data_IF_988331237458
#
_entry.id   IF_988331237458
#
_cell.length_a   1.000
_cell.length_b   1.000
_cell.length_c   1.000
_cell.angle_alpha   90.00
_cell.angle_beta   90.00
_cell.angle_gamma   90.00
#
_symmetry.space_group_name_H-M   'P 1'
#
loop_
_entity.id
_entity.type
_entity.pdbx_description
1 polymer ?
#
# COMPACT_ATOMS: atom_id res chain seq x y z
N UNK A 1 8.28 29.39 9.65
CA UNK A 1 8.40 27.71 10.45
C UNK A 1 6.59 27.36 9.81
N UNK A 2 6.62 26.76 8.92
CA UNK A 2 4.78 26.30 8.61
C UNK A 2 4.47 25.72 9.41
N UNK A 3 2.96 25.01 8.99
CA UNK A 3 2.12 24.72 10.33
C UNK A 3 2.21 22.87 9.87
N UNK A 4 1.42 22.37 10.76
CA UNK A 4 1.69 20.76 11.22
C UNK A 4 -0.13 20.58 11.24
N UNK A 5 -0.38 20.10 9.80
CA UNK A 5 -1.81 19.42 9.97
C UNK A 5 -1.52 18.18 10.35
N UNK A 6 -2.35 17.50 11.71
CA UNK A 6 -2.02 15.93 12.02
C UNK A 6 -3.86 15.71 12.03
N UNK A 7 -3.66 14.93 11.29
CA UNK A 7 -4.89 13.77 11.46
C UNK A 7 -4.60 12.27 12.13
N UNK A 8 -6.19 12.46 13.17
CA UNK A 8 -6.02 11.00 13.36
C UNK A 8 -7.18 9.95 12.56
N UNK A 9 -6.61 8.47 11.86
CA UNK A 9 -7.37 7.79 11.12
C UNK A 9 -8.86 7.24 11.79
N UNK A 10 -9.67 7.32 11.08
CA UNK A 10 -11.20 6.87 11.31
C UNK A 10 -11.48 7.79 11.73
N UNK A 11 -12.86 7.36 12.71
CA UNK A 11 -14.07 8.16 13.36
C UNK A 11 -14.43 9.11 12.90
N UNK A 12 -15.01 9.42 11.64
CA UNK A 12 -15.25 9.85 10.22
C UNK A 12 -16.77 9.07 10.22
N UNK A 13 -17.66 9.95 9.91
CA UNK A 13 -18.94 9.32 8.82
C UNK A 13 -18.11 8.83 7.93
N UNK A 14 -18.28 7.47 7.96
CA UNK A 14 -18.29 6.76 6.11
C UNK A 14 -19.46 5.88 6.21
N UNK A 15 -20.01 5.76 4.67
CA UNK A 15 -21.06 5.09 4.17
C UNK A 15 -22.09 4.69 5.23
N UNK A 16 -22.89 4.86 5.81
CA UNK A 16 -23.81 3.86 6.68
C UNK A 16 -23.58 4.14 8.22
N UNK A 17 -22.25 4.95 8.75
CA UNK A 17 -21.82 4.86 9.94
C UNK A 17 -20.12 5.65 10.58
N UNK A 18 -20.00 5.45 12.00
CA UNK A 18 -18.80 6.02 12.20
C UNK A 18 -17.73 4.75 11.89
N UNK A 19 -16.94 5.30 11.30
CA UNK A 19 -15.71 4.35 11.05
C UNK A 19 -15.08 3.92 12.09
N UNK A 20 -14.85 3.01 13.04
CA UNK A 20 -14.15 2.82 13.90
C UNK A 20 -12.32 2.11 14.01
N UNK A 21 -12.06 2.15 12.63
CA UNK A 21 -11.25 1.29 12.19
C UNK A 21 -11.02 -0.14 12.57
N UNK A 22 -9.37 -0.42 12.82
CA UNK A 22 -9.32 -1.51 13.57
C UNK A 22 -10.48 -1.71 14.93
N UNK A 23 -10.75 -3.26 15.67
CA UNK A 23 -10.91 -3.19 16.55
C UNK A 23 -10.67 -4.50 17.20
N UNK A 24 -9.82 -4.33 18.55
CA UNK A 24 -9.10 -5.53 18.92
C UNK A 24 -9.10 -4.90 20.60
N UNK A 25 -8.86 -5.78 21.28
CA UNK A 25 -8.87 -5.74 23.01
C UNK A 25 -9.68 -4.84 23.58
N UNK A 26 -10.81 -4.83 22.82
CA UNK A 26 -11.87 -3.48 23.81
C UNK A 26 -11.76 -2.22 23.46
N UNK A 27 -10.79 -1.93 22.57
CA UNK A 27 -10.79 -0.38 21.87
C UNK A 27 -10.82 -0.66 20.48
N UNK A 28 -10.88 0.62 19.81
CA UNK A 28 -10.80 0.86 18.58
C UNK A 28 -9.66 1.39 18.10
N UNK A 29 -9.29 1.49 17.34
CA UNK A 29 -8.62 2.58 15.88
C UNK A 29 -8.65 4.38 16.12
N UNK A 30 -9.83 4.64 15.72
CA UNK A 30 -10.17 5.61 16.10
C UNK A 30 -10.01 6.66 17.25
N UNK A 31 -10.05 5.56 18.40
CA UNK A 31 -10.27 6.19 19.94
C UNK A 31 -8.81 6.66 20.11
N UNK A 32 -7.70 5.57 20.00
CA UNK A 32 -6.65 5.20 20.43
C UNK A 32 -5.65 6.43 19.46
N UNK A 33 -5.94 6.79 18.24
CA UNK A 33 -5.64 7.70 17.36
C UNK A 33 -6.11 9.05 17.65
N UNK A 34 -7.02 9.36 18.04
CA UNK A 34 -7.61 10.23 18.82
C UNK A 34 -6.76 10.60 19.82
N UNK A 35 -6.80 9.89 20.67
CA UNK A 35 -6.10 9.83 22.19
C UNK A 35 -4.67 10.18 22.11
N UNK A 36 -3.91 9.90 20.73
CA UNK A 36 -2.29 9.94 20.54
C UNK A 36 -2.70 11.36 19.73
N UNK A 37 -2.94 11.44 19.03
CA UNK A 37 -3.15 12.82 18.43
C UNK A 37 -3.37 13.82 19.04
N UNK A 38 -3.89 14.07 20.00
CA UNK A 38 -4.27 15.13 21.21
C UNK A 38 -3.03 15.57 22.29
N UNK A 39 -2.48 14.35 22.47
CA UNK A 39 -1.39 14.68 23.09
C UNK A 39 -0.60 15.12 22.09
N UNK A 40 -0.10 14.48 21.08
CA UNK A 40 1.28 15.22 20.31
C UNK A 40 1.04 16.49 19.88
N UNK A 41 -0.81 16.97 19.87
CA UNK A 41 -0.92 18.88 19.20
C UNK A 41 -0.33 18.84 20.63
N UNK A 42 -0.39 18.61 21.98
CA UNK A 42 0.02 19.07 23.19
C UNK A 42 1.32 19.55 23.10
N UNK A 43 1.95 18.41 22.78
CA UNK A 43 4.04 18.18 22.89
C UNK A 43 4.17 18.94 22.20
N UNK A 44 3.61 19.29 20.92
CA UNK A 44 4.20 20.33 19.59
C UNK A 44 3.45 21.85 19.74
N UNK A 45 2.99 22.11 20.46
CA UNK A 45 2.15 23.75 20.71
C UNK A 45 3.12 24.23 21.83
N UNK A 46 3.47 23.38 23.30
CA UNK A 46 4.22 23.48 24.11
C UNK A 46 5.65 24.13 23.98
N UNK A 47 5.97 23.79 22.73
CA UNK A 47 7.10 23.74 21.34
C UNK A 47 7.20 24.67 20.64
N UNK A 48 6.01 25.54 20.77
CA UNK A 48 5.45 26.93 20.01
C UNK A 48 5.32 26.16 18.20
N UNK A 49 4.91 25.20 17.87
CA UNK A 49 4.82 24.79 16.62
C UNK A 49 3.11 25.35 16.71
N UNK A 50 3.10 25.89 15.28
CA UNK A 50 1.57 25.97 15.01
C UNK A 50 1.31 24.85 14.41
N UNK A 51 -0.47 24.18 14.99
CA UNK A 51 -0.62 22.74 14.23
C UNK A 51 -2.35 23.07 14.40
N UNK A 52 -2.46 22.55 13.52
CA UNK A 52 -4.22 22.50 12.95
C UNK A 52 -4.39 20.45 13.45
N UNK A 53 -5.06 20.65 14.30
CA UNK A 53 -5.78 19.40 14.42
C UNK A 53 -7.01 18.91 13.72
N UNK A 54 -6.74 17.80 12.64
CA UNK A 54 -7.65 18.10 12.01
C UNK A 54 -9.29 17.68 12.66
N UNK A 55 -10.19 17.89 12.21
CA UNK A 55 -11.75 17.42 13.18
C UNK A 55 -12.12 15.68 12.64
N UNK A 56 -12.26 15.06 14.04
CA UNK A 56 -12.93 13.58 13.85
C UNK A 56 -14.36 13.24 13.43
N UNK A 57 -14.86 13.90 12.81
CA UNK A 57 -15.99 13.71 11.97
C UNK A 57 -16.28 13.19 10.67
N UNK A 58 -14.96 14.00 10.45
CA UNK A 58 -14.51 13.93 8.44
C UNK A 58 -14.03 12.59 7.91
N UNK A 59 -14.94 11.81 6.82
CA UNK A 59 -14.08 11.05 6.30
C UNK A 59 -12.90 11.05 5.84
N UNK A 60 -12.21 9.98 5.10
CA UNK A 60 -10.91 9.65 4.72
C UNK A 60 -10.66 11.14 3.72
N UNK A 61 -12.10 10.98 2.93
CA UNK A 61 -11.95 11.79 1.48
C UNK A 61 -11.74 13.72 2.03
N UNK A 62 -13.11 14.07 3.22
CA UNK A 62 -13.16 15.10 3.41
C UNK A 62 -11.58 15.48 4.54
N UNK A 63 -11.12 14.62 4.97
CA UNK A 63 -9.50 14.98 5.77
C UNK A 63 -8.82 15.33 4.80
N UNK A 64 -8.74 15.37 3.51
CA UNK A 64 -7.30 15.40 2.17
C UNK A 64 -8.29 16.64 1.98
N UNK A 65 -9.71 17.11 1.42
CA UNK A 65 -10.09 18.16 1.26
C UNK A 65 -10.31 19.85 2.29
N UNK A 66 -10.06 18.94 3.75
CA UNK A 66 -9.86 20.24 4.62
C UNK A 66 -8.18 20.49 5.10
N UNK A 67 -7.76 19.96 4.56
CA UNK A 67 -6.41 19.96 4.78
C UNK A 67 -5.34 20.84 3.56
N UNK A 68 -6.26 20.13 2.31
CA UNK A 68 -5.87 21.08 0.74
C UNK A 68 -6.56 22.27 0.69
N UNK A 69 -7.54 22.84 1.15
CA UNK A 69 -8.39 23.55 1.36
C UNK A 69 -7.44 25.02 2.47
N UNK A 70 -6.74 24.86 3.09
CA UNK A 70 -6.18 25.44 4.35
C UNK A 70 -4.38 25.93 3.82
N UNK A 71 -4.00 24.25 3.02
CA UNK A 71 -2.86 24.56 3.17
C UNK A 71 -1.94 25.55 2.59
N UNK A 72 -0.83 25.87 3.12
CA UNK A 72 0.68 27.21 2.59
C UNK A 72 1.82 26.69 2.04
N UNK A 73 2.43 27.47 1.84
CA UNK A 73 4.08 26.59 1.43
C UNK A 73 4.62 26.63 2.74
N UNK A 74 5.22 25.64 3.21
CA UNK A 74 6.30 25.14 3.85
C UNK A 74 5.70 24.06 4.90
N UNK A 75 3.71 24.08 5.41
CA UNK A 75 3.21 23.32 5.67
C UNK A 75 4.11 21.55 5.54
N UNK A 76 3.05 21.08 6.34
CA UNK A 76 3.06 19.31 6.27
C UNK A 76 2.40 18.91 6.81
N UNK A 77 1.47 17.75 6.42
CA UNK A 77 0.61 16.73 7.37
C UNK A 77 0.95 14.79 7.42
N UNK A 78 1.07 14.88 8.63
CA UNK A 78 0.91 13.11 8.63
C UNK A 78 -0.55 13.20 9.78
N UNK A 79 -1.18 11.81 8.97
CA UNK A 79 -2.09 11.01 9.49
C UNK A 79 -1.49 9.85 10.54
N UNK A 80 -1.73 9.49 11.58
CA UNK A 80 -1.71 8.19 12.30
C UNK A 80 -3.02 6.99 12.09
N UNK A 81 -2.30 6.00 12.22
CA UNK A 81 -3.01 4.61 12.13
C UNK A 81 -2.56 3.86 12.87
N UNK A 82 -3.25 3.12 13.89
CA UNK A 82 -2.47 1.85 14.34
C UNK A 82 -3.44 0.32 13.55
N UNK A 83 -2.03 -0.14 12.88
CA UNK A 83 -2.33 -1.13 11.57
C UNK A 83 -3.21 -2.47 12.24
N UNK A 84 -3.53 -3.18 11.41
CA UNK A 84 -4.54 -4.94 12.85
C UNK A 84 -3.56 -5.79 11.19
N UNK A 85 -3.39 -6.83 11.82
CA UNK A 85 -3.15 -7.75 11.12
C UNK A 85 -3.64 -8.90 11.44
N UNK A 86 -4.32 -10.21 10.82
CA UNK A 86 -4.91 -11.41 11.44
C UNK A 86 -3.81 -12.49 12.20
N UNK A 87 -2.80 -12.45 12.26
CA UNK A 87 -1.70 -12.80 13.32
C UNK A 87 -1.75 -11.86 14.34
N UNK A 88 -2.03 -11.88 15.67
CA UNK A 88 -1.57 -11.14 16.22
C UNK A 88 0.16 -11.00 17.22
N UNK A 89 0.84 -11.70 16.45
CA UNK A 89 2.03 -11.58 16.61
C UNK A 89 2.78 -10.77 15.65
N UNK A 90 1.95 -10.26 14.90
CA UNK A 90 2.71 -9.05 13.74
C UNK A 90 2.83 -7.78 14.97
N UNK A 91 3.68 -6.89 14.61
CA UNK A 91 4.53 -6.07 15.11
C UNK A 91 5.15 -4.68 14.93
N UNK A 92 4.83 -3.71 15.53
CA UNK A 92 6.18 -2.62 15.17
C UNK A 92 5.76 -1.28 14.19
N UNK A 93 6.44 -0.08 14.10
CA UNK A 93 6.10 0.85 13.56
C UNK A 93 6.39 0.86 12.21
N UNK A 94 6.07 1.40 11.11
CA UNK A 94 6.08 1.65 9.50
C UNK A 94 5.62 3.58 9.52
N UNK A 95 6.35 3.92 8.67
CA UNK A 95 5.79 5.28 7.92
C UNK A 95 5.68 5.34 6.48
N UNK A 96 4.50 5.45 5.88
CA UNK A 96 4.25 5.35 4.64
C UNK A 96 4.70 6.76 3.82
N UNK A 97 5.30 6.79 2.48
CA UNK A 97 5.56 7.79 1.68
C UNK A 97 5.36 8.04 0.34
N UNK A 98 4.74 8.89 -0.06
CA UNK A 98 4.77 8.62 -2.06
C UNK A 98 5.95 8.13 -2.81
N UNK A 99 5.53 7.32 -3.19
CA UNK A 99 6.69 6.18 -4.21
C UNK A 99 7.56 7.23 -5.29
N UNK A 100 8.69 7.00 -5.09
CA UNK A 100 9.29 7.64 -5.95
C UNK A 100 9.91 9.03 -5.30
N UNK A 101 9.66 9.79 -4.27
CA UNK A 101 9.97 10.54 -3.86
C UNK A 101 11.23 10.51 -2.63
N UNK A 102 12.70 10.58 -2.76
CA UNK A 102 13.57 10.28 -1.98
C UNK A 102 13.36 11.05 -0.97
N UNK A 103 13.23 12.73 -1.23
CA UNK A 103 13.20 13.60 -0.10
C UNK A 103 11.72 12.82 0.46
N UNK A 104 10.57 12.72 0.56
CA UNK A 104 9.77 12.34 1.56
C UNK A 104 10.07 10.68 1.94
N UNK A 105 11.07 9.88 2.04
CA UNK A 105 11.31 8.90 1.98
C UNK A 105 12.19 9.47 3.23
N UNK A 106 13.38 10.48 3.24
CA UNK A 106 14.65 10.81 4.36
C UNK A 106 13.21 11.51 5.22
N UNK A 107 12.07 12.38 5.04
CA UNK A 107 11.22 12.52 6.28
C UNK A 107 10.24 12.06 6.81
N UNK A 108 10.02 10.29 6.30
CA UNK A 108 9.31 9.66 7.03
C UNK A 108 10.16 9.01 7.97
N UNK A 109 11.77 8.59 7.35
CA UNK A 109 12.58 8.83 8.75
C UNK A 109 13.19 9.14 9.62
N UNK A 110 13.20 10.55 9.57
CA UNK A 110 12.60 11.25 10.83
C UNK A 110 11.63 11.05 11.99
N UNK A 111 10.37 11.01 11.29
CA UNK A 111 9.50 10.67 11.98
C UNK A 111 9.55 9.44 12.81
N UNK A 112 10.01 8.51 11.86
CA UNK A 112 9.71 6.93 12.55
C UNK A 112 10.93 6.94 13.72
N UNK A 113 11.89 7.68 12.91
CA UNK A 113 13.42 7.44 14.19
C UNK A 113 13.05 8.49 15.75
N UNK A 114 12.06 9.20 15.36
CA UNK A 114 11.47 10.02 16.37
C UNK A 114 10.40 9.10 17.01
N UNK A 115 10.17 8.22 17.04
CA UNK A 115 9.30 6.94 17.76
C UNK A 115 10.26 6.29 18.23
N UNK A 116 10.81 5.78 17.52
CA UNK A 116 11.50 4.71 18.23
C UNK A 116 12.37 4.82 18.96
N UNK A 117 13.20 5.82 18.93
CA UNK A 117 13.63 6.64 20.16
C UNK A 117 13.48 6.82 21.48
N UNK A 118 12.05 6.53 21.63
CA UNK A 118 11.43 6.63 22.78
C UNK A 118 10.58 5.99 23.45
N UNK A 119 10.14 4.69 22.26
CA UNK A 119 9.93 3.72 22.38
C UNK A 119 10.64 2.41 22.14
N UNK A 120 11.76 2.00 22.70
CA UNK A 120 12.89 0.92 22.37
C UNK A 120 12.08 -0.30 21.73
N UNK A 121 10.67 -0.46 22.97
CA UNK A 121 9.98 -2.13 22.73
C UNK A 121 9.67 -2.34 21.50
N UNK A 122 9.09 -1.35 20.14
CA UNK A 122 8.62 -1.13 19.01
C UNK A 122 9.38 -1.27 17.80
N UNK A 123 9.17 -2.77 17.53
CA UNK A 123 9.90 -3.12 16.33
C UNK A 123 10.30 -2.50 15.12
N UNK A 124 11.06 -1.87 14.85
CA UNK A 124 11.25 -0.84 13.70
C UNK A 124 10.71 -2.02 12.24
N UNK A 125 9.81 -1.69 11.85
CA UNK A 125 9.12 -2.24 10.33
C UNK A 125 9.60 -1.29 9.32
N UNK A 126 10.74 0.02 8.81
CA UNK A 126 11.14 0.73 8.16
C UNK A 126 10.34 1.90 7.64
N UNK A 127 10.48 2.77 6.82
CA UNK A 127 10.03 3.18 5.79
C UNK A 127 9.86 2.80 5.01
N UNK A 128 8.61 2.86 3.94
CA UNK A 128 7.98 1.92 2.54
C UNK A 128 7.22 3.55 2.10
N UNK A 129 7.44 2.99 0.49
CA UNK A 129 6.92 3.95 -0.20
C UNK A 129 4.91 3.63 -0.18
N UNK A 130 4.45 3.83 -0.58
CA UNK A 130 2.91 3.77 -0.44
C UNK A 130 2.38 2.72 -1.22
N UNK A 131 3.09 2.63 -2.04
CA UNK A 131 3.12 1.31 -2.90
C UNK A 131 3.20 -0.16 -2.67
N UNK A 132 3.67 -0.02 -0.97
CA UNK A 132 4.16 -1.12 -0.15
C UNK A 132 2.94 -1.27 0.82
N UNK A 133 1.92 -0.32 0.85
CA UNK A 133 0.92 -0.76 1.77
C UNK A 133 -0.42 -1.88 1.02
N UNK A 134 -1.06 -1.87 2.29
CA UNK A 134 -1.87 -3.29 1.44
C UNK A 134 -2.86 -2.91 -0.19
N UNK A 135 -3.04 -1.87 0.00
CA UNK A 135 -3.62 -1.33 -0.90
C UNK A 135 -3.10 -0.42 -2.56
N UNK A 136 -1.30 -0.45 -2.35
CA UNK A 136 -0.81 -0.27 -3.32
C UNK A 136 -0.81 0.97 -3.73
N UNK A 137 -1.46 2.16 -2.88
CA UNK A 137 -1.69 2.88 -3.36
C UNK A 137 -2.01 4.19 -1.78
N UNK A 138 -1.85 5.24 -1.46
CA UNK A 138 -2.55 6.19 0.01
C UNK A 138 -2.91 6.95 -0.74
N UNK A 139 -4.09 7.59 -0.54
CA UNK A 139 -4.76 8.76 -1.09
C UNK A 139 -4.27 9.09 0.03
N UNK A 140 -4.10 10.04 0.95
CA UNK A 140 -3.17 10.68 1.92
C UNK A 140 -1.82 11.04 1.84
N UNK A 141 -1.00 10.24 0.75
CA UNK A 141 -0.26 10.52 0.48
C UNK A 141 0.09 10.72 -0.70
N UNK A 142 -0.45 10.43 -2.19
CA UNK A 142 -0.67 11.04 -3.18
C UNK A 142 -1.39 12.41 -3.08
N UNK A 143 -2.63 12.59 -2.56
CA UNK A 143 -3.83 13.95 -2.81
C UNK A 143 -3.69 14.69 -2.00
N UNK A 144 -2.97 14.25 -0.87
CA UNK A 144 -2.28 15.98 0.19
C UNK A 144 -1.42 16.64 -0.63
N UNK A 145 -2.04 18.13 -0.44
CA UNK A 145 -1.18 18.97 -1.47
C UNK A 145 0.14 19.38 -0.54
N UNK A 146 0.09 19.20 0.62
CA UNK A 146 1.26 19.85 1.28
C UNK A 146 2.36 18.09 1.63
N UNK A 147 3.44 18.23 1.84
CA UNK A 147 4.17 17.11 1.63
C UNK A 147 3.72 16.30 2.92
N UNK A 148 3.35 14.70 3.02
CA UNK A 148 2.34 14.02 3.65
C UNK A 148 2.79 13.16 3.71
N UNK A 149 2.89 12.47 4.94
CA UNK A 149 3.46 11.28 5.64
C UNK A 149 2.54 10.07 6.21
N UNK A 150 2.29 8.97 6.22
CA UNK A 150 0.87 8.01 7.01
C UNK A 150 1.66 7.28 7.70
N UNK A 151 1.69 7.90 8.98
CA UNK A 151 2.57 6.75 9.81
C UNK A 151 1.54 5.30 10.77
N UNK A 152 1.85 4.30 10.49
CA UNK A 152 1.39 3.11 11.41
C UNK A 152 2.53 2.94 12.81
N UNK A 153 1.59 4.00 14.07
CA UNK A 153 2.16 3.76 15.08
C UNK A 153 2.20 2.27 15.90
N UNK A 154 2.00 0.86 15.27
CA UNK A 154 2.01 0.03 15.96
C UNK A 154 0.98 -1.11 15.20
N UNK A 155 0.90 -2.44 15.94
CA UNK A 155 -0.48 -3.26 15.66
C UNK A 155 -1.53 -3.27 16.67
N UNK A 156 -2.91 -2.41 16.23
CA UNK A 156 -3.86 -2.68 17.81
C UNK A 156 -4.10 -4.27 17.67
N UNK A 157 -3.66 -5.28 16.74
CA UNK A 157 -4.22 -6.00 17.02
C UNK A 157 -3.19 -7.73 17.70
N UNK A 158 -1.93 -6.41 17.88
CA UNK A 158 -0.80 -7.16 18.73
C UNK A 158 -0.52 -6.70 20.28
N UNK A 159 -1.27 -7.80 21.15
CA UNK A 159 -1.23 -7.04 22.42
C UNK A 159 -0.46 -6.44 23.39
N UNK A 160 0.80 -7.00 23.10
CA UNK A 160 2.14 -6.10 23.47
C UNK A 160 2.34 -4.35 22.60
N UNK A 161 1.92 -4.44 21.37
CA UNK A 161 2.15 -2.93 20.80
C UNK A 161 0.93 -2.15 21.33
N UNK A 162 -0.13 -2.82 21.60
CA UNK A 162 -1.41 -2.30 21.96
C UNK A 162 -1.27 -1.76 23.35
N UNK A 163 -0.34 -2.66 24.32
CA UNK A 163 -0.12 -2.34 25.93
C UNK A 163 0.72 -0.69 26.01
N UNK A 164 1.56 -0.88 24.85
CA UNK A 164 2.70 0.02 25.06
C UNK A 164 1.99 1.54 24.38
N UNK A 165 1.07 1.39 23.58
CA UNK A 165 0.32 2.50 23.05
C UNK A 165 -0.56 2.78 24.00
N UNK A 166 -1.16 2.07 24.86
CA UNK A 166 -2.11 2.67 25.65
C UNK A 166 -1.50 3.46 27.59
N UNK A 167 -0.74 2.23 28.04
CA UNK A 167 0.21 2.75 28.89
C UNK A 167 1.59 3.53 28.05
N UNK A 168 1.96 3.95 27.62
CA UNK A 168 3.23 4.58 27.00
C UNK A 168 2.64 5.71 25.94
N UNK A 169 1.62 6.01 26.14
CA UNK A 169 0.99 7.04 25.06
C UNK A 169 1.66 8.28 24.97
N UNK A 170 2.33 8.67 26.14
CA UNK A 170 2.88 10.10 25.98
C UNK A 170 4.41 9.81 25.50
N UNK A 171 5.31 8.76 25.37
CA UNK A 171 6.59 8.54 25.10
C UNK A 171 6.07 8.02 23.66
N UNK A 172 5.11 7.75 22.95
CA UNK A 172 4.46 8.00 21.63
C UNK A 172 4.43 9.31 21.33
N UNK A 173 3.46 10.09 21.97
CA UNK A 173 3.41 11.94 21.00
C UNK A 173 4.69 12.23 21.38
N UNK A 174 5.83 12.33 22.71
CA UNK A 174 7.08 13.19 22.52
C UNK A 174 8.15 12.75 21.06
N UNK A 175 7.74 11.02 20.69
CA UNK A 175 8.69 10.75 19.94
C UNK A 175 7.96 10.92 18.13
N UNK A 176 7.28 11.51 18.80
CA UNK A 176 6.44 11.93 17.01
C UNK A 176 6.47 13.00 16.90
N UNK A 177 6.06 13.68 17.75
CA UNK A 177 6.60 15.36 18.19
C UNK A 177 8.16 15.77 17.83
N UNK A 178 9.39 15.29 18.43
CA UNK A 178 10.47 15.17 18.09
C UNK A 178 10.60 15.29 16.83
N UNK A 179 10.46 13.71 16.15
CA UNK A 179 10.52 14.11 14.43
C UNK A 179 9.44 14.76 13.30
N UNK A 180 8.27 14.94 13.78
CA UNK A 180 7.48 16.08 13.30
C UNK A 180 8.19 17.38 13.25
N UNK A 181 8.82 17.90 14.63
CA UNK A 181 9.58 18.71 14.90
C UNK A 181 10.80 19.36 13.69
N UNK A 182 11.36 17.70 13.59
CA UNK A 182 12.65 18.33 12.77
C UNK A 182 11.86 18.13 11.37
N UNK A 183 11.17 17.16 11.14
CA UNK A 183 10.73 17.28 9.68
C UNK A 183 10.11 18.84 9.28
N UNK A 184 9.36 19.37 9.73
CA UNK A 184 8.78 20.72 9.73
C UNK A 184 9.73 21.67 9.47
N UNK A 185 11.04 21.41 10.41
CA UNK A 185 12.45 22.41 9.90
C UNK A 185 12.86 22.73 9.02
N UNK A 186 12.90 21.08 8.38
CA UNK A 186 13.44 20.86 6.90
C UNK A 186 12.75 21.19 5.92
N UNK A 187 11.29 21.44 5.97
CA UNK A 187 10.76 21.79 4.92
C UNK A 187 10.54 23.53 4.86
N UNK A 188 10.66 24.20 6.02
CA UNK A 188 11.12 25.59 5.65
C UNK A 188 12.45 25.88 6.37
N UNK A 189 13.44 26.07 6.16
CA UNK A 189 15.00 26.94 6.63
C UNK A 189 14.49 28.07 6.43
N UNK A 190 13.70 28.83 5.81
CA UNK A 190 14.03 30.52 6.09
C UNK A 190 13.30 30.70 4.85
N UNK A 191 11.87 31.83 5.25
CA UNK A 191 10.91 32.31 4.29
C UNK A 191 11.41 33.34 3.10
N UNK A 192 11.76 32.60 2.50
CA UNK A 192 12.27 33.62 1.48
C UNK A 192 11.00 33.91 0.27
N UNK A 193 10.14 35.09 0.36
CA UNK A 193 8.96 35.54 -0.07
C UNK A 193 9.57 35.80 -1.68
N UNK A 194 9.62 34.88 -2.97
CA UNK A 194 10.04 34.76 -3.91
C UNK A 194 8.91 33.37 -4.77
N UNK A 195 7.89 34.73 -5.82
CA UNK A 195 7.02 33.59 -6.48
C UNK A 195 7.87 31.85 -6.69
N UNK A 196 7.33 30.81 -6.42
CA UNK A 196 7.91 29.48 -6.48
C UNK A 196 8.35 29.28 -7.92
N UNK A 197 9.69 28.77 -7.75
CA UNK A 197 10.45 28.72 -8.91
C UNK A 197 10.65 27.17 -8.81
N UNK A 198 10.00 26.29 -9.85
CA UNK A 198 10.37 24.88 -9.93
C UNK A 198 11.27 24.75 -11.01
N UNK A 199 12.01 23.58 -9.99
CA UNK A 199 13.21 23.21 -11.31
C UNK A 199 12.88 22.18 -11.84
N UNK A 200 13.29 22.69 -13.34
CA UNK A 200 13.35 21.45 -14.30
C UNK A 200 13.77 19.90 -13.66
N UNK A 201 12.72 19.32 -14.81
CA UNK A 201 13.38 18.11 -14.62
C UNK A 201 13.46 17.25 -15.75
N UNK A 202 14.43 16.16 -16.35
CA UNK A 202 14.48 15.41 -17.60
C UNK A 202 12.66 14.23 -17.58
N UNK A 203 12.46 14.03 -18.72
CA UNK A 203 11.26 12.68 -19.11
C UNK A 203 12.07 12.14 -20.07
N UNK A 204 11.71 10.68 -19.73
CA UNK A 204 12.60 9.73 -20.62
C UNK A 204 10.89 8.56 -20.45
N UNK A 205 10.55 8.65 -22.20
CA UNK A 205 8.82 7.99 -22.05
C UNK A 205 9.54 6.98 -23.37
N UNK A 206 9.78 5.44 -22.88
CA UNK A 206 9.82 3.82 -23.59
C UNK A 206 11.30 3.97 -24.00
N UNK A 207 11.87 4.53 -22.60
CA UNK A 207 13.25 4.73 -22.91
C UNK A 207 14.26 5.58 -24.01
N UNK A 208 13.16 6.68 -24.28
CA UNK A 208 13.93 7.82 -25.29
C UNK A 208 13.83 9.11 -24.45
N UNK A 209 14.85 10.02 -24.64
CA UNK A 209 14.68 10.93 -24.27
C UNK A 209 13.63 11.79 -24.67
N UNK A 210 12.07 12.98 -23.94
CA UNK A 210 11.47 13.66 -24.37
C UNK A 210 12.03 14.90 -24.56
N UNK A 211 11.74 15.83 -25.64
CA UNK A 211 12.18 17.45 -25.70
C UNK A 211 11.76 18.36 -24.66
N UNK A 212 10.77 18.25 -23.91
CA UNK A 212 10.43 19.28 -22.86
C UNK A 212 10.55 18.71 -21.77
N UNK A 213 10.74 19.25 -20.97
CA UNK A 213 11.13 19.06 -19.57
C UNK A 213 9.82 19.34 -18.18
N UNK A 214 9.81 18.41 -17.59
CA UNK A 214 9.29 18.66 -16.29
C UNK A 214 9.22 19.45 -15.39
N UNK A 215 8.40 19.28 -14.63
CA UNK A 215 9.00 20.24 -12.91
C UNK A 215 9.14 19.36 -11.85
N UNK A 216 10.01 19.82 -10.67
CA UNK A 216 9.77 19.40 -9.76
C UNK A 216 8.49 20.24 -8.88
N UNK A 217 8.10 19.24 -7.98
CA UNK A 217 6.75 20.55 -7.06
C UNK A 217 7.32 19.19 -5.52
N UNK A 218 7.68 20.00 -4.52
CA UNK A 218 7.79 19.46 -3.32
C UNK A 218 8.44 17.57 -3.58
N UNK A 219 9.26 17.52 -4.16
CA UNK A 219 9.88 17.02 -4.91
C UNK A 219 9.45 15.45 -5.30
N UNK A 220 8.28 15.89 -5.91
CA UNK A 220 7.15 15.18 -6.95
C UNK A 220 7.50 15.57 -8.32
N UNK A 221 8.15 14.58 -9.05
CA UNK A 221 7.86 14.99 -10.76
C UNK A 221 6.79 15.28 -11.26
N UNK A 222 6.68 15.89 -11.73
CA UNK A 222 5.46 16.74 -13.01
C UNK A 222 6.04 16.77 -14.18
N UNK A 223 4.65 16.28 -14.77
CA UNK A 223 4.84 16.37 -16.99
C UNK A 223 3.87 17.52 -17.03
N UNK A 224 4.36 18.28 -18.14
CA UNK A 224 3.23 18.50 -19.19
C UNK A 224 2.21 17.95 -19.29
N UNK A 225 0.32 18.47 -19.48
CA UNK A 225 -0.55 17.98 -19.83
C UNK A 225 -0.60 17.38 -21.43
N UNK A 226 0.57 18.18 -22.42
CA UNK A 226 0.31 17.66 -23.63
C UNK A 226 0.83 16.40 -23.81
N UNK A 227 1.73 15.91 -23.00
CA UNK A 227 2.00 14.85 -22.84
C UNK A 227 1.40 13.34 -22.39
N UNK A 228 0.30 13.98 -21.45
CA UNK A 228 -0.65 12.94 -20.89
C UNK A 228 -1.81 12.72 -22.13
N UNK A 229 -1.84 13.89 -22.93
CA UNK A 229 -2.81 13.75 -23.51
C UNK A 229 -2.37 12.77 -25.28
N UNK A 230 -1.31 13.20 -25.52
CA UNK A 230 0.21 12.02 -26.42
C UNK A 230 -0.13 10.57 -25.62
N UNK A 231 0.05 10.55 -24.50
CA UNK A 231 -0.45 8.94 -24.17
C UNK A 231 -1.45 8.87 -24.19
N UNK A 232 -2.85 9.34 -24.57
CA UNK A 232 -4.00 8.88 -24.58
C UNK A 232 -4.63 8.83 -23.61
N UNK A 233 -4.58 9.16 -22.58
CA UNK A 233 -4.65 9.27 -20.76
C UNK A 233 -6.09 10.31 -20.66
N UNK A 234 -7.00 10.04 -20.70
CA UNK A 234 -8.33 10.03 -20.14
C UNK A 234 -8.52 10.83 -18.83
N UNK A 235 -8.10 11.69 -18.77
CA UNK A 235 -8.25 12.86 -17.37
C UNK A 235 -9.49 13.04 -17.21
N UNK A 236 -10.33 13.15 -17.82
CA UNK A 236 -11.51 13.86 -17.66
C UNK A 236 -12.30 12.96 -16.47
N UNK A 237 -11.58 11.34 -16.42
CA UNK A 237 -12.58 10.38 -15.48
C UNK A 237 -11.20 10.39 -13.90
N UNK A 238 -10.39 10.92 -14.36
CA UNK A 238 -9.14 11.15 -12.87
C UNK A 238 -9.73 12.58 -12.29
N UNK A 239 -10.37 12.47 -11.57
CA UNK A 239 -10.91 13.86 -10.34
C UNK A 239 -9.55 13.83 -9.52
N UNK A 240 -8.53 13.12 -8.59
CA UNK A 240 -8.17 13.25 -8.16
C UNK A 240 -6.36 12.93 -8.54
N UNK A 241 -6.29 13.40 -9.84
CA UNK A 241 -5.71 13.41 -10.64
C UNK A 241 -4.44 15.05 -10.58
N UNK A 242 -3.73 15.04 -9.70
CA UNK A 242 -3.44 16.45 -9.16
C UNK A 242 -2.89 17.65 -10.22
N UNK A 243 -3.27 18.40 -10.78
CA UNK A 243 -3.07 19.54 -11.84
C UNK A 243 -2.26 20.80 -11.13
N UNK A 244 -1.40 21.47 -11.55
CA UNK A 244 -0.78 22.88 -11.50
C UNK A 244 -0.42 23.50 -12.61
N UNK A 245 -1.05 24.82 -12.65
CA UNK A 245 -0.43 25.89 -13.42
C UNK A 245 0.82 26.40 -13.26
N UNK A 246 1.86 26.11 -13.89
CA UNK A 246 2.83 27.04 -14.04
C UNK A 246 3.64 27.72 -15.39
N UNK A 247 3.90 29.11 -15.16
CA UNK A 247 4.22 29.52 -16.93
C UNK A 247 3.64 29.35 -17.59
N UNK A 248 1.94 29.48 -17.50
CA UNK A 248 0.81 29.20 -18.50
C UNK A 248 1.02 27.64 -18.98
N UNK A 249 1.45 26.80 -18.42
CA UNK A 249 1.81 25.74 -19.23
C UNK A 249 0.89 24.54 -18.10
N UNK A 250 -0.06 23.58 -17.92
CA UNK A 250 -0.29 23.10 -17.20
C UNK A 250 0.06 21.41 -17.18
N UNK A 251 0.68 21.04 -16.00
CA UNK A 251 1.82 20.23 -15.20
C UNK A 251 0.79 19.05 -14.52
N UNK A 252 0.93 17.82 -14.67
CA UNK A 252 0.45 16.52 -14.40
C UNK A 252 1.24 15.40 -13.50
N UNK A 253 0.89 15.28 -11.70
CA UNK A 253 1.96 14.63 -11.11
C UNK A 253 2.04 13.48 -11.98
N UNK A 254 3.29 13.11 -12.39
CA UNK A 254 3.78 12.08 -12.61
C UNK A 254 3.36 10.58 -12.05
N UNK A 255 3.58 10.17 -10.67
CA UNK A 255 3.36 9.35 -10.26
C UNK A 255 1.95 8.65 -10.05
N UNK A 256 0.81 9.66 -10.24
CA UNK A 256 -0.85 8.87 -10.54
C UNK A 256 -0.85 8.69 -11.43
N UNK A 257 -0.24 8.91 -12.88
CA UNK A 257 -0.47 8.25 -13.71
C UNK A 257 -0.42 6.98 -14.10
N UNK A 258 0.17 6.11 -12.87
CA UNK A 258 0.18 4.87 -12.70
C UNK A 258 -1.37 3.81 -12.79
N UNK A 259 -2.10 4.72 -12.34
CA UNK A 259 -3.27 4.24 -12.27
C UNK A 259 -4.16 4.07 -13.80
N UNK A 260 -3.65 5.14 -14.95
CA UNK A 260 -3.54 4.77 -15.96
C UNK A 260 -2.42 3.45 -17.32
N UNK A 261 -2.51 2.44 -16.58
CA UNK A 261 -1.30 1.62 -16.93
C UNK A 261 -0.16 2.17 -17.41
N UNK A 262 0.39 3.39 -16.51
CA UNK A 262 2.07 4.07 -17.24
C UNK A 262 2.41 3.26 -15.94
N UNK A 263 4.00 2.80 -15.96
CA UNK A 263 4.79 2.92 -14.88
C UNK A 263 5.45 3.92 -14.98
N UNK A 264 6.16 4.36 -13.54
CA UNK A 264 6.88 5.69 -13.16
C UNK A 264 7.81 5.59 -12.68
N UNK A 265 8.78 5.85 -12.61
CA UNK A 265 10.13 5.48 -11.97
C UNK A 265 10.85 6.85 -11.90
N UNK A 266 11.69 6.96 -11.08
CA UNK A 266 12.53 8.26 -10.33
C UNK A 266 14.06 8.00 -11.02
N UNK A 267 14.39 8.62 -11.44
CA UNK A 267 15.99 8.55 -11.44
C UNK A 267 16.84 10.08 -10.80
N UNK A 268 17.40 9.80 -9.45
CA UNK A 268 17.52 11.23 -8.65
C UNK A 268 18.77 12.07 -9.24
N UNK A 269 20.19 11.04 -10.19
CA UNK A 269 21.50 11.20 -10.03
C UNK A 269 21.02 12.32 -11.26
N UNK A 270 20.38 12.04 -11.72
CA UNK A 270 19.78 12.33 -13.56
C UNK A 270 18.82 13.25 -13.43
N UNK A 271 17.81 13.28 -12.34
CA UNK A 271 16.40 14.32 -12.25
C UNK A 271 16.37 13.77 -13.73
N UNK A 272 15.86 12.81 -13.39
CA UNK A 272 14.42 12.09 -14.71
C UNK A 272 13.34 11.17 -14.42
N UNK A 273 12.50 11.28 -14.39
CA UNK A 273 11.26 10.80 -14.32
C UNK A 273 10.77 9.78 -15.81
N UNK A 274 10.73 8.83 -15.71
CA UNK A 274 10.85 7.43 -16.55
C UNK A 274 9.32 7.14 -16.55
N UNK A 275 8.98 7.26 -17.90
CA UNK A 275 7.61 6.60 -18.48
C UNK A 275 7.64 5.46 -19.21
N UNK A 276 6.80 4.33 -18.59
CA UNK A 276 6.54 3.52 -19.96
C UNK A 276 5.20 3.20 -20.25
N UNK A 277 4.98 3.31 -21.54
CA UNK A 277 3.34 2.85 -21.81
C UNK A 277 3.18 2.37 -22.65
N UNK A 278 4.14 1.32 -23.35
CA UNK A 278 4.19 -0.30 -24.22
C UNK A 278 4.52 -1.30 -22.86
N UNK A 279 3.34 -1.28 -22.24
CA UNK A 279 3.36 -2.56 -21.23
C UNK A 279 3.31 -3.49 -22.52
N UNK A 280 4.12 -5.03 -21.93
CA UNK A 280 4.36 -6.08 -22.54
C UNK A 280 2.90 -6.92 -21.92
N UNK A 281 2.11 -6.31 -21.25
CA UNK A 281 0.93 -7.44 -21.17
C UNK A 281 -0.49 -6.22 -20.88
N UNK A 282 -1.61 -6.78 -21.65
CA UNK A 282 -3.00 -6.07 -22.06
C UNK A 282 -3.64 -6.06 -20.55
N UNK A 283 -3.60 -4.52 -19.82
CA UNK A 283 -4.64 -4.38 -18.94
C UNK A 283 -6.00 -5.04 -18.40
N UNK A 284 -6.34 -5.20 -19.82
CA UNK A 284 -8.11 -5.61 -19.84
C UNK A 284 -7.92 -7.14 -19.55
N UNK A 285 -6.52 -8.18 -19.34
CA UNK A 285 -6.42 -9.21 -19.23
C UNK A 285 -5.95 -9.07 -17.42
N UNK A 286 -5.42 -8.32 -17.09
CA UNK A 286 -4.46 -8.59 -15.44
C UNK A 286 -5.20 -9.30 -14.95
N UNK A 287 -6.26 -8.94 -14.54
CA UNK A 287 -7.20 -9.50 -13.60
C UNK A 287 -7.70 -10.41 -13.62
N UNK A 288 -8.06 -11.68 -14.83
CA UNK A 288 -8.82 -12.72 -15.19
C UNK A 288 -8.07 -13.80 -14.67
N UNK A 289 -8.72 -14.62 -13.52
CA UNK A 289 -8.63 -15.65 -13.05
C UNK A 289 -8.03 -16.74 -13.89
N UNK A 290 -8.89 -16.85 -15.05
CA UNK A 290 -8.55 -18.25 -16.15
C UNK A 290 -7.59 -17.39 -17.03
N UNK A 291 -6.38 -17.19 -17.29
CA UNK A 291 -5.42 -16.56 -18.47
C UNK A 291 -4.29 -17.43 -17.50
N UNK A 292 -3.34 -16.41 -18.44
CA UNK A 292 -1.92 -17.52 -18.14
C UNK A 292 -0.89 -16.04 -17.91
N UNK A 293 -0.53 -16.88 -16.36
CA UNK A 293 0.56 -15.56 -16.25
C UNK A 293 2.02 -15.53 -17.29
N UNK A 294 2.53 -14.17 -16.92
CA UNK A 294 3.92 -13.57 -17.83
C UNK A 294 5.26 -13.38 -16.60
N UNK A 295 4.88 -13.91 -15.70
CA UNK A 295 6.19 -13.78 -15.06
C UNK A 295 7.23 -15.24 -14.59
N UNK A 296 8.40 -15.06 -15.12
CA UNK A 296 9.21 -16.33 -15.20
C UNK A 296 9.41 -16.74 -13.55
N UNK A 297 9.54 -18.30 -13.41
CA UNK A 297 9.95 -18.86 -11.84
C UNK A 297 11.50 -17.61 -11.36
N UNK A 298 12.09 -17.60 -11.69
CA UNK A 298 13.68 -16.50 -11.49
C UNK A 298 12.59 -15.01 -10.72
N UNK A 299 11.84 -14.37 -11.66
CA UNK A 299 11.09 -13.20 -11.38
C UNK A 299 10.26 -13.54 -9.79
N UNK A 300 9.44 -14.72 -10.59
CA UNK A 300 8.69 -15.14 -8.74
C UNK A 300 9.73 -15.34 -7.70
N UNK A 301 10.54 -15.88 -7.52
CA UNK A 301 11.61 -16.00 -6.71
C UNK A 301 11.93 -14.70 -5.77
N UNK A 302 12.64 -13.83 -7.32
CA UNK A 302 13.29 -12.50 -6.55
C UNK A 302 12.31 -12.42 -5.94
N UNK A 303 11.18 -11.62 -6.48
CA UNK A 303 9.98 -11.05 -5.82
C UNK A 303 9.82 -11.13 -4.49
N UNK A 304 9.58 -12.66 -4.11
CA UNK A 304 9.23 -13.78 -2.77
C UNK A 304 10.67 -12.71 -1.83
N UNK A 305 11.71 -13.28 -2.43
CA UNK A 305 13.34 -13.65 -1.49
C UNK A 305 13.09 -11.41 -1.02
N UNK A 306 12.93 -10.55 -1.69
CA UNK A 306 12.81 -8.92 -1.82
C UNK A 306 11.51 -8.63 -0.52
N UNK A 307 10.83 -9.56 -0.81
CA UNK A 307 9.64 -9.51 0.46
C UNK A 307 9.81 -9.95 1.89
N UNK A 308 10.82 -11.19 1.13
CA UNK A 308 11.01 -12.28 3.06
C UNK A 308 11.85 -12.90 2.39
N UNK A 309 13.23 -12.21 2.89
CA UNK A 309 14.65 -13.15 2.69
C UNK A 309 14.93 -15.19 2.82
N UNK A 310 13.45 -15.57 4.17
CA UNK A 310 13.94 -16.68 4.86
C UNK A 310 12.76 -17.28 3.84
N UNK A 311 11.60 -17.23 2.85
CA UNK A 311 10.77 -17.60 2.31
C UNK A 311 11.24 -19.19 1.88
N UNK A 312 12.38 -18.80 0.58
CA UNK A 312 12.83 -19.98 0.29
C UNK A 312 14.03 -20.96 0.61
N UNK A 313 13.69 -21.04 2.09
CA UNK A 313 14.81 -21.76 2.43
C UNK A 313 13.76 -22.98 3.49
N UNK A 314 12.38 -22.79 3.30
CA UNK A 314 11.35 -23.86 3.57
C UNK A 314 10.53 -23.86 2.42
N UNK A 315 9.86 -23.28 1.60
CA UNK A 315 9.76 -23.43 0.45
C UNK A 315 10.68 -23.06 -0.95
N UNK A 316 11.65 -23.55 -1.12
CA UNK A 316 12.40 -23.28 -2.45
C UNK A 316 11.87 -23.46 -3.37
N UNK A 317 10.61 -24.37 -3.93
CA UNK A 317 10.01 -24.80 -5.40
C UNK A 317 8.77 -23.96 -5.80
N UNK A 318 8.76 -23.34 -4.60
CA UNK A 318 7.17 -23.13 -4.66
C UNK A 318 6.73 -21.89 -5.73
N UNK A 319 7.41 -21.00 -6.05
CA UNK A 319 7.00 -20.73 -7.59
C UNK A 319 7.11 -21.67 -8.84
N UNK A 320 8.13 -22.52 -9.04
CA UNK A 320 8.14 -23.98 -9.44
C UNK A 320 6.41 -24.29 -9.53
N UNK A 321 6.06 -24.96 -8.50
CA UNK A 321 4.84 -24.86 -8.25
C UNK A 321 4.00 -24.47 -8.81
N UNK A 322 3.24 -23.18 -7.87
CA UNK A 322 2.36 -22.47 -8.57
C UNK A 322 2.24 -22.28 -10.42
N UNK A 323 3.74 -22.36 -10.80
CA UNK A 323 3.53 -22.13 -12.49
C UNK A 323 3.13 -23.80 -13.15
N UNK A 324 3.71 -24.25 -12.61
CA UNK A 324 3.41 -26.35 -13.05
C UNK A 324 1.57 -26.37 -12.72
N UNK A 325 1.17 -26.04 -11.44
CA UNK A 325 -0.01 -26.78 -11.00
C UNK A 325 -1.47 -25.86 -11.80
N UNK A 326 -1.12 -24.51 -11.60
CA UNK A 326 -2.12 -22.68 -11.90
C UNK A 326 -1.87 -23.39 -14.05
N UNK A 327 -1.09 -23.70 -14.62
CA UNK A 327 -0.97 -24.12 -15.92
C UNK A 327 -1.95 -25.55 -16.25
N UNK A 328 -1.95 -26.32 -15.87
CA UNK A 328 -2.81 -27.63 -15.51
C UNK A 328 -4.09 -27.16 -15.53
N UNK A 329 -4.36 -26.34 -14.60
CA UNK A 329 -5.44 -26.14 -14.78
C UNK A 329 -6.52 -24.84 -15.24
N UNK A 330 -5.12 -23.91 -16.01
CA UNK A 330 -5.79 -22.82 -16.87
C UNK A 330 -5.85 -21.58 -16.19
N UNK A 331 -5.32 -21.78 -14.90
CA UNK A 331 -5.34 -20.64 -14.05
C UNK A 331 -3.84 -19.64 -14.08
N UNK A 332 -4.32 -18.10 -13.73
CA UNK A 332 -3.34 -17.54 -13.81
C UNK A 332 -1.89 -17.66 -12.57
N UNK A 333 -1.07 -18.23 -12.69
CA UNK A 333 0.25 -18.44 -11.72
C UNK A 333 0.82 -16.71 -11.05
N UNK A 334 0.57 -15.92 -11.74
CA UNK A 334 0.86 -14.89 -11.38
C UNK A 334 -0.32 -14.41 -10.04
N UNK A 335 -1.57 -14.68 -10.17
CA UNK A 335 -2.83 -14.50 -9.43
C UNK A 335 -2.47 -15.23 -8.78
N UNK A 336 -2.54 -16.60 -8.57
CA UNK A 336 -2.57 -17.18 -7.46
C UNK A 336 -1.38 -17.22 -6.56
N UNK A 337 -0.08 -16.97 -7.12
CA UNK A 337 1.14 -16.90 -6.65
C UNK A 337 1.29 -15.37 -5.62
N UNK A 338 0.79 -14.42 -6.08
CA UNK A 338 0.22 -13.15 -5.74
C UNK A 338 -0.62 -13.22 -4.54
N UNK A 339 -1.86 -13.93 -4.07
CA UNK A 339 -2.83 -14.43 -3.53
C UNK A 339 -2.13 -14.94 -2.60
N UNK A 340 -1.64 -15.83 -3.22
CA UNK A 340 -0.77 -16.34 -1.65
C UNK A 340 0.14 -15.50 -0.51
N UNK A 341 0.95 -14.87 -1.49
CA UNK A 341 1.55 -13.58 -1.05
C UNK A 341 1.15 -12.69 0.02
N UNK A 342 -0.08 -12.53 -0.26
CA UNK A 342 -1.31 -11.50 0.18
C UNK A 342 -1.56 -12.63 1.39
N UNK A 343 -1.90 -13.59 1.24
CA UNK A 343 -2.40 -14.57 2.16
C UNK A 343 -1.78 -15.24 3.37
N UNK A 344 -0.62 -15.61 2.77
CA UNK A 344 0.52 -16.01 4.10
C UNK A 344 1.45 -14.71 4.22
N UNK A 345 1.38 -13.55 4.18
CA UNK A 345 2.33 -12.25 4.21
C UNK A 345 3.81 -12.24 3.68
N UNK A 346 4.17 -13.17 2.94
CA UNK A 346 4.81 -13.73 2.17
C UNK A 346 5.53 -14.47 2.92
N UNK A 347 4.77 -15.82 2.61
CA UNK A 347 5.42 -17.28 3.71
C UNK A 347 5.66 -17.12 5.00
N UNK A 348 5.23 -15.69 5.95
CA UNK A 348 5.69 -15.55 6.99
C UNK A 348 4.57 -16.71 7.75
N UNK A 349 3.45 -16.70 7.17
CA UNK A 349 2.34 -16.87 7.61
C UNK A 349 1.99 -16.39 9.04
N UNK A 350 0.27 -16.49 9.42
CA UNK A 350 -0.11 -16.24 10.51
C UNK A 350 0.38 -17.16 11.74
N UNK A 351 -0.91 -16.80 13.00
CA UNK A 351 -1.23 -17.59 14.01
C UNK A 351 -1.78 -18.75 13.93
N UNK A 352 -3.01 -18.51 12.87
CA UNK A 352 -3.75 -19.40 12.37
C UNK A 352 -3.31 -20.94 11.60
N UNK A 353 -2.90 -20.25 10.61
CA UNK A 353 -1.82 -21.22 9.66
C UNK A 353 -0.69 -21.44 9.92
N UNK A 354 -0.07 -22.88 10.08
CA UNK A 354 1.32 -22.73 10.21
C UNK A 354 2.02 -23.33 9.13
N UNK A 355 3.22 -23.00 8.95
CA UNK A 355 3.73 -23.39 7.60
C UNK A 355 3.89 -24.70 7.51
N UNK A 356 3.78 -25.87 8.46
CA UNK A 356 3.39 -27.41 8.44
C UNK A 356 2.32 -27.78 7.63
N UNK A 357 1.80 -26.84 7.95
CA UNK A 357 0.20 -27.28 6.78
C UNK A 357 0.07 -26.88 5.33
N UNK A 358 0.75 -26.45 4.69
CA UNK A 358 0.88 -26.28 3.82
C UNK A 358 0.06 -25.15 2.90
N UNK A 359 -1.09 -24.65 3.54
CA UNK A 359 -2.27 -24.02 3.18
C UNK A 359 -2.03 -22.64 3.05
N UNK A 360 -1.70 -22.39 1.92
CA UNK A 360 -1.20 -21.17 1.19
C UNK A 360 -2.11 -20.00 0.75
N UNK A 361 -3.29 -20.63 1.03
CA UNK A 361 -4.76 -19.96 0.42
C UNK A 361 -5.71 -19.47 2.05
N UNK A 362 -5.62 -19.83 2.58
CA UNK A 362 -6.27 -19.72 3.73
C UNK A 362 -7.73 -20.67 3.81
N UNK A 363 -7.50 -22.08 3.55
CA UNK A 363 -8.80 -22.25 2.97
C UNK A 363 -9.15 -23.55 4.51
N UNK A 364 -10.01 -23.52 4.40
CA UNK A 364 -11.17 -24.30 5.63
C UNK A 364 -11.18 -25.64 5.42
N UNK A 365 -11.51 -26.32 6.58
CA UNK A 365 -12.16 -27.68 6.40
C UNK A 365 -13.95 -28.26 6.21
N UNK A 366 -14.35 -28.83 5.98
CA UNK A 366 -15.32 -29.30 5.89
C UNK A 366 -16.78 -28.76 5.77
N UNK A 367 -16.61 -28.37 7.33
CA UNK A 367 -17.31 -27.94 8.74
C UNK A 367 -17.66 -26.65 8.52
N UNK A 368 -17.04 -25.35 7.94
CA UNK A 368 -17.06 -24.29 8.18
C UNK A 368 -16.69 -23.41 9.29
N UNK A 369 -15.99 -24.59 10.31
CA UNK A 369 -15.73 -24.17 11.64
C UNK A 369 -14.48 -23.18 11.05
N UNK A 370 -13.73 -22.55 12.70
CA UNK A 370 -12.59 -22.09 12.46
C UNK A 370 -10.80 -22.77 12.09
N UNK A 371 -11.20 -24.69 11.39
CA UNK A 371 -10.05 -24.94 11.50
C UNK A 371 -10.11 -24.89 10.07
N UNK A 372 -8.29 -24.78 9.75
CA UNK A 372 -7.70 -24.26 8.92
C UNK A 372 -7.38 -25.96 8.20
N UNK A 373 -7.57 -25.64 6.92
CA UNK A 373 -6.79 -27.09 6.04
C UNK A 373 -5.46 -27.57 6.38
N UNK A 374 -5.32 -28.89 5.94
CA UNK A 374 -3.73 -29.43 6.16
C UNK A 374 -3.68 -30.05 4.57
N UNK A 375 -2.35 -29.54 4.05
CA UNK A 375 -1.92 -30.72 3.35
C UNK A 375 -0.68 -31.17 3.17
N UNK A 376 -0.75 -32.77 2.79
CA UNK A 376 0.23 -33.83 2.90
C UNK A 376 1.69 -33.06 2.64
N UNK A 377 1.85 -32.13 0.91
CA UNK A 377 3.34 -31.23 0.67
C UNK A 377 2.48 -30.24 0.14
N UNK A 378 3.36 -29.53 -0.13
CA UNK A 378 3.81 -28.00 -0.46
C UNK A 378 2.80 -27.91 -2.37
N UNK A 379 2.64 -29.29 -3.03
CA UNK A 379 2.41 -29.46 -4.43
C UNK A 379 0.83 -29.73 -4.00
N UNK A 380 0.71 -30.56 -2.87
CA UNK A 380 -1.02 -30.38 -2.74
C UNK A 380 -1.74 -29.19 -2.18
N UNK A 381 -1.16 -28.62 -1.39
CA UNK A 381 -1.57 -27.04 -1.36
C UNK A 381 -1.83 -26.02 -2.16
N UNK A 382 -0.66 -26.36 -3.43
CA UNK A 382 -0.51 -24.97 -4.55
C UNK A 382 -2.26 -25.40 -5.12
N UNK A 383 -2.20 -26.94 -5.22
CA UNK A 383 -3.67 -27.35 -6.61
C UNK A 383 -4.57 -27.25 -5.90
N UNK A 384 -4.45 -27.34 -4.04
CA UNK A 384 -6.02 -27.10 -3.99
C UNK A 384 -6.30 -25.64 -3.78
N UNK A 385 -5.25 -24.62 -3.63
CA UNK A 385 -5.42 -22.88 -4.11
C UNK A 385 -6.20 -23.23 -5.40
N UNK A 386 -5.02 -23.85 -6.19
CA UNK A 386 -5.18 -23.25 -7.55
C UNK A 386 -6.91 -24.15 -8.03
N UNK A 387 -7.50 -24.97 -7.86
CA UNK A 387 -8.57 -25.45 -7.42
C UNK A 387 -9.69 -24.73 -6.87
N UNK A 388 -9.78 -24.14 -6.19
CA UNK A 388 -10.56 -22.87 -5.43
C UNK A 388 -10.59 -21.80 -6.01
N UNK A 389 -9.28 -21.19 -6.41
CA UNK A 389 -9.37 -20.69 -7.53
C UNK A 389 -10.49 -20.53 -8.73
N UNK A 390 -9.94 -21.97 -9.71
CA UNK A 390 -11.21 -22.31 -10.71
C UNK A 390 -12.25 -22.64 -10.12
N UNK A 391 -12.97 -22.97 -9.26
CA UNK A 391 -13.95 -23.07 -8.92
C UNK A 391 -14.87 -21.46 -8.89
N UNK A 392 -14.21 -20.83 -8.48
CA UNK A 392 -14.91 -19.06 -8.30
C UNK A 392 -15.18 -18.82 -9.69
N UNK A 393 -13.54 -18.84 -10.58
CA UNK A 393 -13.68 -18.22 -12.41
C UNK A 393 -13.68 -18.85 -13.30
N UNK A 394 -14.47 -20.46 -13.33
CA UNK A 394 -14.96 -20.89 -14.15
C UNK A 394 -15.95 -22.08 -14.04
N UNK A 395 -16.49 -22.65 -14.76
CA UNK A 395 -17.56 -23.83 -15.44
C UNK A 395 -16.98 -25.22 -15.47
N UNK A 396 -16.06 -24.75 -15.90
CA UNK A 396 -14.91 -25.91 -16.73
C UNK A 396 -14.87 -27.03 -15.55
N UNK A 397 -14.28 -28.50 -15.82
CA UNK A 397 -13.81 -29.49 -15.11
C UNK A 397 -12.97 -29.59 -14.45
N UNK A 398 -12.29 -29.67 -13.80
CA UNK A 398 -10.89 -30.02 -13.30
C UNK A 398 -10.18 -31.11 -14.17
N UNK A 399 -8.65 -30.51 -14.13
CA UNK A 399 -8.24 -31.50 -14.92
C UNK A 399 -7.36 -32.50 -14.05
N UNK A 400 -7.43 -32.23 -12.68
CA UNK A 400 -6.64 -33.42 -12.05
C UNK A 400 -7.85 -33.59 -10.60
N UNK A 401 -7.52 -34.96 -9.97
CA UNK A 401 -8.31 -35.09 -9.14
C UNK A 401 -8.66 -33.57 -8.20
N UNK A 402 -10.16 -34.04 -7.27
CA UNK A 402 -10.32 -32.59 -6.28
C UNK A 402 -9.73 -32.88 -5.12
N UNK A 403 -8.48 -31.78 -4.57
CA UNK A 403 -7.82 -32.00 -3.21
C UNK A 403 -8.63 -31.09 -2.01
N UNK A 404 -9.42 -29.76 -2.96
CA UNK A 404 -9.70 -29.09 -2.47
C UNK A 404 -10.77 -29.11 -1.74
N UNK A 405 -10.71 -29.71 -0.35
CA UNK A 405 -12.11 -29.69 0.66
C UNK A 405 -13.15 -28.96 0.46
N UNK A 406 -13.03 -27.50 -0.46
CA UNK A 406 -14.37 -27.01 0.21
C UNK A 406 -14.41 -26.96 -1.79
N UNK A 407 -13.83 -27.60 -2.69
CA UNK A 407 -14.29 -27.31 -4.23
C UNK A 407 -15.74 -27.52 -4.01
N UNK A 408 -16.30 -28.12 -4.01
CA UNK A 408 -17.91 -28.88 -4.10
C UNK A 408 -19.11 -27.24 -3.19
N UNK A 409 -18.40 -26.27 -2.17
CA UNK A 409 -19.57 -25.95 -1.84
C UNK A 409 -19.08 -24.26 -3.02
N UNK A 410 -18.30 -24.11 -3.28
CA UNK A 410 -17.77 -22.44 -4.32
C UNK A 410 -19.34 -22.61 -5.50
N UNK A 411 -20.00 -21.37 -5.00
CA UNK A 411 -20.89 -21.36 -6.52
C UNK A 411 -20.13 -21.31 -7.54
N UNK A 412 -19.61 -22.04 -8.85
CA UNK A 412 -19.25 -22.45 -9.65
C UNK A 412 -19.09 -21.10 -10.76
N UNK A 413 -17.73 -20.34 -11.01
CA UNK A 413 -18.02 -19.19 -12.28
C UNK A 413 -18.43 -17.86 -11.59
N UNK A 414 -18.66 -17.96 -10.33
CA UNK A 414 -19.38 -16.82 -9.81
C UNK A 414 -18.30 -15.37 -9.51
N UNK A 415 -16.85 -15.38 -9.58
CA UNK A 415 -15.67 -14.78 -9.35
C UNK A 415 -15.22 -14.98 -10.59
N UNK A 416 -14.97 -14.41 -12.02
CA UNK A 416 -14.15 -14.96 -13.12
C UNK A 416 -12.77 -13.63 -13.03
N UNK A 417 -12.88 -12.93 -12.47
CA UNK A 417 -12.16 -11.29 -12.34
C UNK A 417 -11.81 -10.94 -10.72
N UNK A 418 -10.55 -11.29 -10.51
CA UNK A 418 -9.83 -10.93 -9.21
C UNK A 418 -10.60 -10.01 -8.14
N UNK A 419 -10.98 -8.78 -8.56
CA UNK A 419 -11.73 -8.08 -7.89
C UNK A 419 -13.28 -8.55 -7.21
N UNK A 420 -13.82 -9.26 -8.21
CA UNK A 420 -14.99 -9.77 -7.73
C UNK A 420 -14.70 -11.28 -6.78
N UNK A 421 -13.54 -11.29 -5.93
CA UNK A 421 -13.04 -12.21 -4.66
C UNK A 421 -13.65 -11.30 -3.73
N UNK A 422 -13.33 -10.19 -4.16
CA UNK A 422 -13.73 -9.36 -2.26
C UNK A 422 -15.31 -9.55 -1.94
N UNK A 423 -15.08 -10.04 -0.86
CA UNK A 423 -16.74 -10.55 -0.24
C UNK A 423 -17.14 -11.65 -0.69
N UNK A 424 -15.94 -12.13 -1.14
CA UNK A 424 -16.58 -13.39 -1.70
C UNK A 424 -15.53 -15.19 -1.21
N UNK A 425 -14.24 -14.39 -1.38
CA UNK A 425 -13.06 -15.44 -1.15
C UNK A 425 -13.08 -14.52 0.31
N UNK A 426 -13.30 -13.61 0.90
CA UNK A 426 -12.80 -12.87 1.94
C UNK A 426 -13.56 -11.75 2.60
N UNK A 427 -14.07 -11.98 3.44
CA UNK A 427 -15.06 -10.68 3.79
C UNK A 427 -14.79 -9.15 3.77
N UNK A 428 -13.09 -9.52 3.60
CA UNK A 428 -12.56 -8.07 2.85
C UNK A 428 -13.14 -7.39 1.47
N UNK A 429 -13.49 -6.22 1.75
CA UNK A 429 -14.19 -5.59 0.83
C UNK A 429 -13.03 -4.83 -0.52
N UNK A 430 -11.54 -5.20 0.23
CA UNK A 430 -10.26 -4.24 -0.67
C UNK A 430 -9.42 -5.43 -1.29
N UNK A 431 -9.75 -6.58 -0.88
CA UNK A 431 -9.24 -7.87 -1.17
C UNK A 431 -8.74 -8.03 -2.54
N UNK A 432 -9.56 -7.89 -3.53
CA UNK A 432 -9.27 -8.00 -4.38
C UNK A 432 -8.14 -6.98 -5.15
N UNK A 433 -8.48 -5.80 -4.85
CA UNK A 433 -7.58 -4.42 -4.91
C UNK A 433 -6.07 -4.53 -3.90
N UNK A 434 -6.00 -5.41 -3.15
CA UNK A 434 -4.57 -6.54 -2.59
C UNK A 434 -4.14 -7.22 -3.10
N UNK A 435 -4.76 -7.84 -4.19
CA UNK A 435 -3.88 -9.06 -5.08
C UNK A 435 -3.63 -7.87 -5.98
N UNK A 436 -4.52 -7.06 -6.71
CA UNK A 436 -4.31 -6.22 -7.79
C UNK A 436 -3.33 -5.51 -7.91
N UNK A 437 -3.20 -4.97 -6.32
CA UNK A 437 -1.54 -4.35 -6.09
C UNK A 437 -0.75 -4.71 -6.11
N UNK A 438 -0.40 -6.44 -5.16
CA UNK A 438 0.43 -7.00 -5.07
C UNK A 438 1.13 -7.70 -6.81
N UNK A 439 -0.30 -7.97 -7.61
CA UNK A 439 0.17 -7.91 -9.25
C UNK A 439 1.24 -7.04 -9.82
N UNK A 440 0.39 -5.98 -9.69
CA UNK A 440 1.48 -5.00 -10.29
C UNK A 440 2.70 -4.35 -9.53
N UNK A 441 2.98 -4.67 -8.29
CA UNK A 441 4.40 -4.52 -7.82
C UNK A 441 5.02 -5.82 -8.52
N UNK A 442 4.60 -6.91 -8.62
CA UNK A 442 5.59 -7.67 -9.23
C UNK A 442 5.83 -7.75 -10.64
N UNK A 443 5.07 -7.51 -11.41
CA UNK A 443 5.35 -6.85 -12.63
C UNK A 443 6.11 -5.45 -13.02
N UNK A 444 5.87 -4.60 -12.16
CA UNK A 444 6.69 -3.67 -12.30
C UNK A 444 8.29 -3.94 -12.08
N UNK A 445 8.31 -4.26 -11.03
CA UNK A 445 9.57 -5.16 -10.30
C UNK A 445 10.60 -6.28 -11.24
N UNK A 446 9.38 -6.62 -12.46
CA UNK A 446 9.64 -7.74 -13.18
C UNK A 446 10.22 -6.94 -14.49
N UNK A 447 9.66 -5.62 -15.02
CA UNK A 447 9.66 -5.08 -15.73
C UNK A 447 8.53 -5.18 -16.83
N UNK A 448 7.75 -5.96 -16.79
CA UNK A 448 6.81 -6.29 -17.20
C UNK A 448 5.89 -4.80 -17.65
N UNK A 449 5.28 -4.36 -16.60
CA UNK A 449 5.25 -2.90 -16.53
C UNK A 449 5.99 -1.42 -16.07
#
# INVERSE_FOLDING_TARGET
MGRIFLSAAHGGKETGGIDPGSIAGGTTEAREMILLRDLIVTELRARSFEVLSVPDDLSAKQTIEWINSRVRRGDVALEIHADAASSPSVRGASVFYIANNDERKSNAELVLMGLLRRVTQLPNRGVKPDTNSGLGSLAFCRQTKAPALLMQVGFLSNPEDRALLQNRRRDFALGIADGLAAWSRAVDPGSGGGGATYPAINININGQKYSEQGILVDGNAYIPIDLVDRLQIDLSKAPNVRRITYRRIVYVKAIELREFNVSVSWDSASRTVSLRSNLLICSGQIDKIMSHGNASEVQLQIFLKNNNENALVRFPDIAKLYREEAAIEGVNYDIAFCQMCVETGFLRFGDDIKPEQNNFAGLGTIGGGSQAATFESARIGVRAHVQHLKAYASLEPLVQDVVDPRFRFVTRGIAPLVGQLSGRWSADLNYGDKIMAMLKRLYESAGLM
#
